data_IF_500804786728
#
_entry.id   IF_500804786728
#
_cell.length_a   1.000
_cell.length_b   1.000
_cell.length_c   1.000
_cell.angle_alpha   90.00
_cell.angle_beta   90.00
_cell.angle_gamma   90.00
#
_symmetry.space_group_name_H-M   'P 1'
#
loop_
_entity.id
_entity.type
_entity.pdbx_description
1 polymer ?
#
# COMPACT_ATOMS: atom_id res chain seq x y z
N UNK A 1 4.19 9.16 -8.79
CA UNK A 1 3.85 8.60 -10.22
C UNK A 1 2.46 9.62 -10.68
N UNK A 2 1.01 9.17 -10.09
CA UNK A 2 0.01 9.31 -10.27
C UNK A 2 0.10 11.19 -10.73
N UNK A 3 0.45 11.56 -9.37
CA UNK A 3 0.68 13.33 -9.30
C UNK A 3 1.03 13.54 -10.72
N UNK A 4 1.81 13.33 -11.00
CA UNK A 4 2.94 13.22 -12.02
C UNK A 4 2.04 13.09 -13.56
N UNK A 5 1.17 12.17 -14.13
CA UNK A 5 0.55 11.86 -14.88
C UNK A 5 -0.59 13.09 -14.44
N UNK A 6 -1.43 13.30 -13.55
CA UNK A 6 -2.31 14.31 -13.29
C UNK A 6 -1.49 15.98 -13.71
N UNK A 7 -0.38 16.26 -13.38
CA UNK A 7 -0.40 17.52 -13.62
C UNK A 7 0.08 17.35 -15.30
N UNK A 8 0.76 16.36 -16.07
CA UNK A 8 0.55 16.69 -17.23
C UNK A 8 -0.42 16.39 -18.50
N UNK A 9 -1.25 15.77 -17.52
CA UNK A 9 -2.90 15.92 -18.40
C UNK A 9 -3.70 16.98 -17.71
N UNK A 10 -3.61 17.40 -16.75
CA UNK A 10 -4.91 17.92 -16.53
C UNK A 10 -4.37 19.56 -15.71
N UNK A 11 -2.51 19.78 -15.69
CA UNK A 11 -2.30 20.79 -15.06
C UNK A 11 -2.40 22.23 -16.35
N UNK A 12 -1.62 23.55 -16.25
CA UNK A 12 -1.97 24.34 -16.95
C UNK A 12 -1.27 24.08 -18.01
N UNK A 13 -0.39 23.71 -19.00
CA UNK A 13 0.11 23.11 -19.84
C UNK A 13 -0.05 21.80 -20.20
N UNK A 14 -1.30 21.11 -19.61
CA UNK A 14 -1.69 19.89 -19.63
C UNK A 14 -2.51 19.40 -21.39
N UNK A 15 -1.95 18.03 -21.35
CA UNK A 15 -2.91 17.53 -22.82
C UNK A 15 -4.48 17.55 -22.74
N UNK A 16 -5.19 17.74 -22.12
CA UNK A 16 -6.44 17.22 -21.33
C UNK A 16 -6.62 19.15 -21.52
N UNK A 17 -6.38 19.36 -20.43
CA UNK A 17 -6.46 21.01 -20.04
C UNK A 17 -6.23 21.57 -21.00
N UNK A 18 -5.23 22.43 -21.68
CA UNK A 18 -4.91 23.43 -22.59
C UNK A 18 -5.32 23.05 -24.14
N UNK A 19 -4.02 21.78 -24.44
CA UNK A 19 -4.72 21.12 -25.93
C UNK A 19 -5.90 20.55 -26.19
N UNK A 20 -6.70 19.65 -25.75
CA UNK A 20 -7.77 19.01 -25.95
C UNK A 20 -8.72 20.17 -25.36
N UNK A 21 -9.04 20.79 -24.53
CA UNK A 21 -10.41 21.46 -23.92
C UNK A 21 -9.88 23.31 -23.92
N UNK A 22 -8.76 23.42 -24.25
CA UNK A 22 -8.46 25.20 -24.37
C UNK A 22 -8.49 26.01 -23.27
N UNK A 23 -8.54 25.10 -21.91
CA UNK A 23 -9.27 25.99 -20.62
C UNK A 23 -7.76 26.67 -20.41
N UNK A 24 -7.75 28.19 -20.21
CA UNK A 24 -6.88 28.38 -19.47
C UNK A 24 -7.06 29.28 -18.16
N UNK A 25 -8.02 28.97 -17.53
CA UNK A 25 -8.35 29.50 -16.25
C UNK A 25 -8.39 28.14 -15.48
N UNK A 26 -8.47 27.00 -15.71
CA UNK A 26 -7.82 25.82 -14.55
C UNK A 26 -7.10 25.11 -13.83
N UNK A 27 -6.93 25.47 -12.71
CA UNK A 27 -5.46 25.05 -11.58
C UNK A 27 -6.17 23.39 -11.20
N UNK A 28 -5.65 23.08 -11.58
CA UNK A 28 -4.92 21.39 -10.49
C UNK A 28 -4.97 21.28 -9.13
N UNK A 29 -3.49 22.27 -8.85
CA UNK A 29 -3.59 22.84 -7.75
C UNK A 29 -3.84 22.96 -6.93
N UNK A 30 -4.53 22.32 -5.35
CA UNK A 30 -5.84 22.49 -4.44
C UNK A 30 -6.63 21.44 -4.26
N UNK A 31 -6.92 21.46 -3.39
CA UNK A 31 -7.68 20.39 -2.53
C UNK A 31 -8.38 19.54 -3.65
N UNK A 32 -9.17 20.29 -4.91
CA UNK A 32 -9.92 19.30 -6.31
C UNK A 32 -9.06 18.58 -6.98
N UNK A 33 -7.67 18.85 -7.56
CA UNK A 33 -6.85 18.14 -7.68
C UNK A 33 -6.10 17.04 -6.59
N UNK A 34 -6.19 16.98 -5.51
CA UNK A 34 -5.66 16.65 -4.08
C UNK A 34 -6.50 15.06 -4.25
N UNK A 35 -8.00 15.69 -4.11
CA UNK A 35 -9.49 14.84 -3.85
C UNK A 35 -9.29 13.39 -5.19
N UNK A 36 -8.61 14.16 -6.19
CA UNK A 36 -9.04 13.50 -7.68
C UNK A 36 -7.56 12.91 -8.07
N UNK A 37 -6.44 12.65 -7.26
CA UNK A 37 -5.27 11.97 -7.28
C UNK A 37 -5.52 10.78 -6.25
N UNK A 38 -5.87 11.23 -4.93
CA UNK A 38 -6.36 10.50 -3.91
C UNK A 38 -7.02 9.19 -4.24
N UNK A 39 -8.42 9.44 -4.98
CA UNK A 39 -9.78 9.15 -5.10
C UNK A 39 -8.57 8.01 -6.28
N UNK A 40 -8.11 8.42 -6.91
CA UNK A 40 -7.88 7.54 -8.31
C UNK A 40 -6.31 6.46 -7.70
N UNK A 41 -5.43 6.92 -6.51
CA UNK A 41 -4.72 6.27 -6.05
C UNK A 41 -4.95 5.05 -5.19
N UNK A 42 -6.19 5.53 -4.46
CA UNK A 42 -6.44 4.36 -3.16
C UNK A 42 -7.65 3.48 -4.13
N UNK A 43 -8.16 4.00 -5.61
CA UNK A 43 -9.27 2.90 -5.88
C UNK A 43 -8.54 1.47 -6.15
N UNK A 44 -7.16 1.19 -6.43
CA UNK A 44 -7.21 -0.02 -6.51
C UNK A 44 -7.06 -0.85 -4.75
N UNK A 45 -7.08 -0.31 -4.09
CA UNK A 45 -6.74 -1.15 -2.48
C UNK A 45 -8.35 -1.30 -2.28
N UNK A 46 -9.31 -0.15 -2.62
CA UNK A 46 -10.69 0.09 -2.27
C UNK A 46 -10.94 -1.61 -2.78
N UNK A 47 -11.02 -1.41 -4.22
CA UNK A 47 -11.67 -2.27 -4.87
C UNK A 47 -11.11 -4.06 -4.83
N UNK A 48 -9.58 -4.01 -4.50
CA UNK A 48 -9.43 -5.57 -3.88
C UNK A 48 -10.12 -6.05 -2.52
N UNK A 49 -10.23 -4.81 -1.40
CA UNK A 49 -10.50 -5.13 -0.57
C UNK A 49 -12.59 -5.34 -0.48
N UNK A 50 -13.15 -4.53 -0.92
CA UNK A 50 -14.30 -4.51 -1.55
C UNK A 50 -15.21 -6.21 -2.14
N UNK A 51 -13.45 -6.46 -3.16
CA UNK A 51 -13.89 -7.44 -3.77
C UNK A 51 -13.90 -8.31 -3.32
N UNK A 52 -13.29 -8.94 -2.11
CA UNK A 52 -12.59 -10.21 -1.43
C UNK A 52 -13.74 -10.26 -0.45
N UNK A 53 -14.47 -8.80 0.30
CA UNK A 53 -15.69 -8.50 0.78
C UNK A 53 -16.90 -9.44 0.05
N UNK A 54 -17.22 -9.16 -1.01
CA UNK A 54 -18.13 -9.48 -1.70
C UNK A 54 -18.39 -10.94 -2.51
N UNK A 55 -16.99 -11.31 -2.80
CA UNK A 55 -16.87 -12.87 -2.85
C UNK A 55 -17.24 -13.50 -1.31
N UNK A 56 -16.71 -13.09 -0.16
CA UNK A 56 -17.17 -13.89 1.08
C UNK A 56 -18.51 -14.18 1.38
N UNK A 57 -19.43 -13.47 0.83
CA UNK A 57 -20.81 -13.53 1.27
C UNK A 57 -21.58 -14.82 0.38
N UNK A 58 -22.07 -15.88 1.36
CA UNK A 58 -22.41 -16.81 0.58
C UNK A 58 -23.88 -16.69 -0.35
N UNK A 59 -23.62 -16.65 -1.11
CA UNK A 59 -24.76 -16.83 -2.01
C UNK A 59 -26.19 -17.57 -2.10
N UNK A 60 -26.22 -18.30 -1.28
CA UNK A 60 -27.43 -18.90 -1.34
C UNK A 60 -28.27 -18.22 -0.09
N UNK A 61 -27.61 -17.42 0.41
CA UNK A 61 -28.36 -16.44 1.40
C UNK A 61 -29.27 -15.64 0.20
N UNK A 62 -28.69 -15.06 -1.11
CA UNK A 62 -29.37 -14.18 -1.68
C UNK A 62 -30.60 -15.05 -2.70
N UNK A 63 -29.82 -16.23 -2.79
CA UNK A 63 -30.94 -17.21 -3.94
C UNK A 63 -32.13 -17.60 -2.87
N UNK A 64 -31.61 -17.96 -1.22
CA UNK A 64 -32.90 -18.39 -0.54
C UNK A 64 -34.34 -16.67 -0.62
N UNK A 65 -33.57 -15.59 -0.58
CA UNK A 65 -34.22 -14.59 -0.39
C UNK A 65 -35.28 -14.74 -1.66
N UNK A 66 -34.68 -14.44 -3.04
CA UNK A 66 -34.79 -14.53 -4.41
C UNK A 66 -36.22 -15.46 -4.44
N UNK A 67 -35.96 -16.73 -4.40
CA UNK A 67 -36.83 -17.84 -3.84
C UNK A 67 -38.44 -17.80 -3.17
N UNK A 68 -38.18 -16.76 -1.92
CA UNK A 68 -39.24 -16.36 -1.25
C UNK A 68 -40.13 -15.06 -1.64
N UNK A 69 -39.54 -14.70 -2.89
CA UNK A 69 -40.28 -13.65 -3.74
C UNK A 69 -39.75 -11.52 -3.56
N UNK A 70 -38.15 -12.13 -3.07
CA UNK A 70 -37.95 -10.93 -2.90
C UNK A 70 -37.20 -10.25 -4.38
N UNK A 71 -37.32 -8.84 -4.45
CA UNK A 71 -36.96 -8.76 -5.58
C UNK A 71 -35.01 -8.18 -5.48
N UNK A 72 -34.38 -8.10 -6.86
CA UNK A 72 -32.96 -7.80 -6.51
C UNK A 72 -32.64 -6.49 -5.53
N UNK A 73 -33.35 -5.56 -5.55
CA UNK A 73 -33.00 -3.75 -4.74
C UNK A 73 -33.32 -4.21 -3.81
N UNK A 74 -34.73 -5.38 -3.04
CA UNK A 74 -35.00 -5.57 -1.90
C UNK A 74 -33.79 -7.11 -1.14
N UNK A 75 -33.52 -8.02 -1.97
CA UNK A 75 -32.45 -8.70 -1.90
C UNK A 75 -30.93 -7.60 -1.62
N UNK A 76 -30.77 -7.03 -2.21
CA UNK A 76 -29.17 -6.26 -1.97
C UNK A 76 -29.46 -5.01 -0.39
N UNK A 77 -30.72 -5.05 -0.65
CA UNK A 77 -30.66 -3.61 0.50
C UNK A 77 -30.78 -4.71 1.91
N UNK A 78 -31.68 -5.89 2.33
CA UNK A 78 -31.57 -6.55 3.07
C UNK A 78 -30.76 -7.74 3.44
N UNK A 79 -29.72 -8.04 2.50
CA UNK A 79 -28.86 -9.56 2.78
C UNK A 79 -27.46 -8.74 1.98
N UNK A 80 -27.20 -8.31 1.08
CA UNK A 80 -25.89 -8.11 0.27
C UNK A 80 -25.20 -6.64 1.19
N UNK A 81 -26.22 -5.53 1.24
CA UNK A 81 -25.45 -4.49 2.14
C UNK A 81 -25.16 -4.94 3.45
N UNK A 82 -26.50 -5.33 4.12
CA UNK A 82 -26.03 -5.52 5.20
C UNK A 82 -24.93 -6.15 6.26
N UNK A 83 -24.56 -7.54 5.18
CA UNK A 83 -23.57 -8.28 5.24
C UNK A 83 -22.11 -7.53 4.78
N UNK A 84 -22.32 -6.92 4.45
CA UNK A 84 -21.18 -6.06 3.45
C UNK A 84 -20.77 -4.86 3.92
N UNK A 85 -21.74 -4.11 5.06
CA UNK A 85 -21.33 -3.02 5.57
C UNK A 85 -20.44 -3.36 6.98
N UNK A 86 -19.72 -4.08 7.48
CA UNK A 86 -18.29 -4.26 8.29
C UNK A 86 -17.32 -4.14 7.75
N UNK A 87 -17.44 -4.93 6.05
CA UNK A 87 -16.51 -4.64 5.56
C UNK A 87 -16.01 -3.88 4.90
N UNK A 88 -17.10 -2.62 4.20
CA UNK A 88 -17.30 -1.87 3.19
C UNK A 88 -16.47 -0.65 4.66
N UNK A 89 -17.17 -0.78 5.85
CA UNK A 89 -16.55 -0.24 7.20
C UNK A 89 -15.46 -0.03 7.20
N UNK A 90 -14.27 -1.13 7.07
CA UNK A 90 -13.13 -1.52 7.32
C UNK A 90 -12.56 -1.18 6.10
N UNK A 91 -12.67 -0.82 4.64
CA UNK A 91 -12.28 -0.67 3.84
C UNK A 91 -12.12 0.93 3.84
N UNK A 92 -13.21 1.50 3.86
CA UNK A 92 -13.18 2.82 4.63
C UNK A 92 -12.10 3.34 5.32
N UNK A 93 -12.08 2.95 6.47
CA UNK A 93 -11.21 2.93 7.59
C UNK A 93 -9.63 3.19 7.20
N UNK A 94 -9.63 1.77 6.50
CA UNK A 94 -7.96 1.39 5.89
C UNK A 94 -8.12 2.85 4.69
N UNK A 95 -8.72 2.91 4.06
CA UNK A 95 -8.58 4.30 3.00
C UNK A 95 -7.97 5.51 4.14
N UNK A 96 -8.90 5.88 4.53
CA UNK A 96 -8.91 6.46 5.32
C UNK A 96 -7.84 7.08 6.01
N UNK A 97 -7.29 5.99 6.79
CA UNK A 97 -5.81 6.01 7.79
C UNK A 97 -4.92 6.36 6.26
N UNK A 98 -4.92 5.54 5.34
CA UNK A 98 -3.98 5.46 4.38
C UNK A 98 -3.95 6.87 3.74
N UNK A 99 -5.07 7.84 3.38
CA UNK A 99 -5.03 8.97 2.59
C UNK A 99 -4.69 10.36 3.53
N UNK A 100 -5.06 9.87 5.16
CA UNK A 100 -4.26 10.46 5.92
C UNK A 100 -2.80 10.63 6.14
N UNK A 101 -2.41 9.53 6.39
CA UNK A 101 -0.72 9.43 6.01
C UNK A 101 -0.07 9.48 4.86
N UNK A 102 -0.63 9.84 4.09
CA UNK A 102 0.00 10.31 2.69
C UNK A 102 0.66 11.60 2.82
N UNK A 103 1.65 11.67 1.78
CA UNK A 103 2.29 13.34 2.23
C UNK A 103 2.72 13.15 0.75
N UNK A 104 3.54 11.98 0.01
CA UNK A 104 3.47 12.86 -1.16
C UNK A 104 2.79 13.52 -2.07
N UNK A 105 1.79 12.91 -2.08
CA UNK A 105 0.92 13.52 -3.35
C UNK A 105 0.43 14.99 -3.05
N UNK A 106 -0.08 15.00 -1.32
CA UNK A 106 -0.58 16.57 -0.91
C UNK A 106 0.73 17.18 -1.34
N UNK A 107 2.30 17.25 -0.93
CA UNK A 107 3.24 17.61 -1.23
C UNK A 107 3.44 18.61 -2.26
N UNK A 108 2.85 18.05 -3.70
CA UNK A 108 3.23 18.42 -5.05
C UNK A 108 2.15 19.03 -5.59
N UNK A 109 0.81 18.54 -5.30
CA UNK A 109 -0.84 19.14 -6.11
C UNK A 109 -1.59 19.39 -4.76
N UNK A 110 -1.19 19.66 -3.56
CA UNK A 110 -2.18 20.31 -2.48
C UNK A 110 -2.59 21.80 -2.87
N UNK A 111 -1.36 22.71 -3.15
CA UNK A 111 -1.09 24.58 -3.33
C UNK A 111 -1.42 25.19 -2.34
N UNK A 112 -2.41 25.65 -2.40
CA UNK A 112 -2.83 26.74 -1.13
C UNK A 112 -3.07 25.35 -0.19
N UNK A 113 -3.77 24.77 -0.08
CA UNK A 113 -4.34 24.16 0.91
C UNK A 113 -3.53 23.10 1.66
N UNK A 114 -3.64 23.67 3.17
CA UNK A 114 -2.88 23.43 4.05
C UNK A 114 -2.89 21.49 4.13
N UNK A 115 -2.30 21.13 4.08
CA UNK A 115 -2.13 19.38 4.39
C UNK A 115 -1.11 19.46 6.07
N UNK A 116 -1.66 18.51 7.19
CA UNK A 116 -0.94 18.70 8.32
C UNK A 116 0.16 17.61 8.11
N UNK A 117 0.14 16.52 7.39
CA UNK A 117 1.56 15.46 7.32
C UNK A 117 2.67 16.48 6.16
N UNK A 118 2.09 18.00 5.44
CA UNK A 118 3.27 18.51 4.64
C UNK A 118 3.60 19.60 5.90
N UNK A 119 2.45 20.24 6.36
CA UNK A 119 2.47 21.29 7.76
C UNK A 119 4.27 20.68 8.67
N UNK A 120 3.59 19.86 8.89
CA UNK A 120 4.48 18.76 9.64
C UNK A 120 5.83 18.97 8.95
N UNK A 121 6.12 18.23 8.18
CA UNK A 121 7.36 18.41 7.11
C UNK A 121 8.10 19.53 7.21
N UNK A 122 7.14 20.60 6.36
CA UNK A 122 7.84 21.95 6.08
C UNK A 122 8.22 22.85 7.70
N UNK A 123 7.64 22.54 8.63
CA UNK A 123 7.54 23.09 10.00
C UNK A 123 9.20 22.55 10.45
N UNK A 124 9.47 21.18 9.95
CA UNK A 124 10.33 20.40 10.59
C UNK A 124 11.81 20.58 9.85
N UNK A 125 11.65 20.51 8.37
CA UNK A 125 12.95 20.38 7.22
C UNK A 125 13.24 21.87 7.03
N UNK A 126 12.11 22.84 6.99
CA UNK A 126 11.98 24.40 6.11
C UNK A 126 12.33 25.10 6.81
N UNK A 127 11.48 25.30 7.78
CA UNK A 127 11.75 26.11 9.10
C UNK A 127 12.18 26.55 10.47
N UNK A 128 13.26 25.03 10.20
CA UNK A 128 13.78 23.99 11.52
C UNK A 128 12.75 24.44 13.07
N UNK A 129 11.85 24.52 12.98
CA UNK A 129 10.95 24.44 13.77
C UNK A 129 10.30 23.09 14.41
N UNK A 130 11.65 22.13 14.90
CA UNK A 130 11.19 20.80 15.54
C UNK A 130 10.48 20.60 16.73
N UNK A 131 9.78 21.43 17.43
CA UNK A 131 8.50 21.62 18.64
C UNK A 131 6.96 21.57 17.43
N UNK A 132 7.08 22.61 16.82
CA UNK A 132 6.27 22.84 16.19
C UNK A 132 5.68 21.87 15.61
N UNK A 133 6.72 21.21 14.57
CA UNK A 133 6.24 20.26 13.59
C UNK A 133 6.60 18.77 14.20
N UNK A 134 6.61 18.52 15.03
CA UNK A 134 6.44 17.60 16.07
C UNK A 134 5.27 17.65 16.85
N UNK A 135 4.81 18.91 16.64
CA UNK A 135 3.35 19.08 17.65
C UNK A 135 1.79 18.55 16.48
N UNK A 136 2.51 19.14 14.80
CA UNK A 136 1.37 18.84 14.25
C UNK A 136 1.82 17.19 13.90
N UNK A 137 2.74 16.14 14.00
CA UNK A 137 2.80 14.84 13.90
C UNK A 137 2.17 14.19 14.88
N UNK A 138 2.20 14.75 16.52
CA UNK A 138 0.87 14.64 17.41
C UNK A 138 -0.52 14.66 16.82
N UNK A 139 -0.57 15.60 16.46
CA UNK A 139 -1.87 16.22 16.09
C UNK A 139 -2.62 15.34 14.81
N UNK A 140 -1.32 14.40 14.12
CA UNK A 140 -1.95 13.42 12.53
C UNK A 140 -2.35 12.21 13.34
N UNK A 141 -1.32 12.01 14.52
CA UNK A 141 -1.74 10.72 15.15
C UNK A 141 -2.78 10.54 15.56
N UNK A 142 -3.36 11.17 16.52
CA UNK A 142 -4.80 10.98 17.45
C UNK A 142 -6.15 10.41 15.85
N UNK A 143 -5.88 11.08 14.77
CA UNK A 143 -7.16 10.60 14.27
C UNK A 143 -7.00 9.57 13.82
N UNK A 144 -5.85 8.79 13.41
CA UNK A 144 -5.14 7.83 13.00
C UNK A 144 -5.53 6.89 13.47
N UNK A 145 -4.93 7.01 15.34
CA UNK A 145 -5.68 6.81 16.34
C UNK A 145 -6.40 5.99 16.72
N UNK A 146 -7.81 7.03 16.48
CA UNK A 146 -9.09 6.61 16.78
C UNK A 146 -9.81 5.94 15.49
N UNK A 147 -9.49 6.20 14.09
CA UNK A 147 -9.61 5.56 13.30
C UNK A 147 -9.44 3.63 13.54
N UNK A 148 -7.99 3.49 13.76
CA UNK A 148 -7.42 2.15 14.19
C UNK A 148 -8.12 1.64 15.22
N UNK A 149 -8.44 2.52 16.24
CA UNK A 149 -8.87 1.46 17.36
C UNK A 149 -10.53 1.06 16.97
N UNK A 150 -11.35 2.32 16.24
CA UNK A 150 -12.58 2.33 16.12
C UNK A 150 -12.76 0.98 15.11
N UNK A 151 -11.42 0.70 14.25
CA UNK A 151 -11.85 -0.33 12.94
C UNK A 151 -11.61 -1.69 13.68
N UNK A 152 -10.32 -1.39 14.51
CA UNK A 152 -10.15 -2.79 15.66
C UNK A 152 -11.21 -3.43 16.30
N UNK A 153 -11.69 -2.44 17.03
CA UNK A 153 -12.47 -2.90 18.20
C UNK A 153 -14.06 -2.98 18.14
N UNK A 154 -14.63 -1.99 17.05
CA UNK A 154 -15.97 -2.26 16.48
C UNK A 154 -16.55 -3.01 15.17
N UNK A 155 -15.73 -2.21 14.34
CA UNK A 155 -15.92 -3.21 12.93
C UNK A 155 -15.06 -4.48 12.66
N UNK A 156 -14.20 -5.08 13.23
CA UNK A 156 -13.65 -5.90 13.28
C UNK A 156 -14.44 -7.61 13.70
N UNK A 157 -15.71 -6.94 15.05
CA UNK A 157 -16.31 -7.84 15.82
C UNK A 157 -17.56 -8.18 15.33
N UNK A 158 -17.97 -7.44 13.76
CA UNK A 158 -19.07 -7.44 13.27
C UNK A 158 -19.13 -8.11 12.03
N UNK A 159 -17.72 -8.89 11.64
CA UNK A 159 -17.47 -10.03 10.54
C UNK A 159 -17.78 -10.43 10.23
N UNK A 160 -19.53 -10.97 9.78
CA UNK A 160 -20.24 -12.18 9.34
C UNK A 160 -19.53 -13.14 8.56
N UNK A 161 -18.26 -13.50 8.58
CA UNK A 161 -17.46 -14.31 8.57
C UNK A 161 -18.25 -15.97 8.07
N UNK A 162 -18.89 -15.80 6.64
CA UNK A 162 -19.62 -16.98 6.18
C UNK A 162 -19.19 -17.78 5.40
N UNK A 163 -17.55 -17.80 5.76
CA UNK A 163 -16.90 -18.92 5.06
C UNK A 163 -16.80 -20.25 5.69
N UNK A 164 -17.73 -20.85 4.89
CA UNK A 164 -17.89 -22.67 5.20
C UNK A 164 -17.48 -23.48 4.53
N UNK A 165 -16.22 -22.81 3.82
CA UNK A 165 -14.83 -23.94 3.24
C UNK A 165 -15.68 -24.87 1.70
N UNK A 166 -16.64 -23.90 1.59
CA UNK A 166 -17.19 -24.45 0.35
C UNK A 166 -16.33 -23.75 -0.71
N UNK A 167 -15.67 -23.67 -1.62
CA UNK A 167 -15.44 -23.12 -2.85
C UNK A 167 -17.23 -23.15 -3.69
N UNK A 168 -17.93 -21.66 -3.52
CA UNK A 168 -18.63 -21.23 -4.19
C UNK A 168 -18.27 -21.10 -5.70
N UNK A 169 -18.64 -21.63 -6.70
CA UNK A 169 -18.71 -21.04 -8.18
C UNK A 169 -18.85 -19.66 -8.69
N UNK A 170 -18.10 -18.61 -9.18
CA UNK A 170 -18.65 -17.34 -9.29
C UNK A 170 -19.29 -18.25 -10.37
N UNK A 171 -20.77 -17.34 -9.96
CA UNK A 171 -21.73 -17.24 -10.09
C UNK A 171 -22.09 -16.36 -11.79
N UNK A 172 -22.29 -16.62 -12.91
CA UNK A 172 -22.75 -15.73 -14.14
C UNK A 172 -24.37 -15.50 -13.99
N UNK A 173 -24.77 -14.17 -13.04
CA UNK A 173 -25.76 -13.43 -13.42
C UNK A 173 -26.12 -13.06 -14.71
N UNK A 174 -27.48 -13.60 -14.94
CA UNK A 174 -27.39 -13.36 -16.43
C UNK A 174 -28.33 -11.76 -16.26
N UNK A 175 -27.32 -10.60 -15.87
CA UNK A 175 -28.04 -9.62 -16.28
C UNK A 175 -28.36 -8.94 -17.69
N UNK A 176 -29.64 -8.15 -17.46
CA UNK A 176 -29.90 -7.66 -18.59
C UNK A 176 -28.96 -6.74 -19.16
N UNK A 177 -28.94 -6.95 -20.94
CA UNK A 177 -27.85 -6.43 -21.61
C UNK A 177 -27.76 -4.78 -21.94
N UNK A 178 -28.44 -4.29 -21.33
CA UNK A 178 -28.44 -2.29 -21.06
C UNK A 178 -27.87 -2.16 -19.84
N UNK A 179 -27.92 -2.67 -18.85
CA UNK A 179 -27.29 -2.56 -17.37
C UNK A 179 -25.84 -3.58 -17.44
N UNK A 180 -25.36 -4.45 -18.32
CA UNK A 180 -24.23 -5.00 -18.66
C UNK A 180 -23.32 -3.99 -19.42
N UNK A 181 -24.12 -3.30 -20.55
CA UNK A 181 -22.90 -2.45 -21.27
C UNK A 181 -22.97 -1.38 -20.57
N UNK A 182 -24.07 -1.11 -19.28
CA UNK A 182 -23.77 0.15 -19.01
C UNK A 182 -22.96 -0.26 -17.19
N UNK A 183 -22.69 -1.49 -17.14
CA UNK A 183 -21.45 -1.22 -15.78
C UNK A 183 -20.03 -1.33 -16.28
N UNK A 184 -20.08 -2.25 -17.99
CA UNK A 184 -19.35 -2.38 -18.57
C UNK A 184 -18.34 -1.21 -19.33
N UNK A 185 -19.25 0.32 -20.00
CA UNK A 185 -18.56 1.19 -20.08
C UNK A 185 -17.65 2.39 -18.84
N UNK A 186 -18.45 2.18 -17.57
CA UNK A 186 -18.01 2.46 -16.14
C UNK A 186 -16.96 1.57 -16.13
N UNK A 187 -16.49 0.69 -15.83
CA UNK A 187 -15.34 -0.50 -16.26
C UNK A 187 -14.12 -0.16 -16.82
N UNK A 188 -14.30 0.14 -18.33
CA UNK A 188 -13.93 -0.05 -19.24
C UNK A 188 -13.48 1.62 -19.19
N UNK A 189 -14.25 2.61 -18.95
CA UNK A 189 -13.75 3.94 -18.28
C UNK A 189 -12.49 3.85 -17.48
N UNK A 190 -12.84 3.99 -16.62
CA UNK A 190 -11.69 3.78 -15.07
C UNK A 190 -10.56 2.93 -15.41
N UNK A 191 -10.75 1.89 -16.40
CA UNK A 191 -9.32 0.60 -16.70
C UNK A 191 -8.77 1.85 -17.70
N UNK A 192 -9.11 2.47 -18.64
CA UNK A 192 -9.18 3.46 -20.02
C UNK A 192 -7.73 4.45 -19.06
N UNK A 193 -8.93 5.33 -17.79
CA UNK A 193 -8.13 6.64 -17.37
C UNK A 193 -6.55 6.06 -16.63
N UNK A 194 -6.72 4.69 -16.02
CA UNK A 194 -5.78 4.06 -14.88
C UNK A 194 -4.55 3.79 -15.73
N UNK A 195 -4.88 3.54 -17.17
CA UNK A 195 -3.80 3.26 -18.69
C UNK A 195 -3.28 4.24 -18.71
N UNK A 196 -4.16 5.64 -19.21
CA UNK A 196 -3.93 6.87 -19.28
C UNK A 196 -3.00 7.45 -19.15
N UNK A 197 -2.65 7.32 -17.16
CA UNK A 197 -2.02 7.74 -16.42
C UNK A 197 -0.69 6.93 -17.20
N UNK A 198 -0.47 5.81 -16.91
CA UNK A 198 0.92 5.17 -17.07
C UNK A 198 1.19 5.31 -18.12
N UNK A 199 0.39 5.63 -19.65
CA UNK A 199 1.26 5.94 -21.37
C UNK A 199 1.23 7.29 -20.81
N UNK A 200 0.84 8.35 -19.88
CA UNK A 200 1.06 9.83 -19.76
C UNK A 200 2.51 9.75 -19.21
N UNK A 201 3.13 8.87 -18.10
CA UNK A 201 4.17 9.02 -17.52
C UNK A 201 5.38 8.64 -18.80
N UNK A 202 5.11 7.43 -19.33
CA UNK A 202 6.16 7.03 -20.27
C UNK A 202 5.99 7.65 -21.36
N UNK A 203 5.09 8.69 -21.86
CA UNK A 203 5.26 9.84 -23.12
C UNK A 203 6.22 10.82 -22.40
N UNK A 204 5.58 11.37 -20.95
CA UNK A 204 6.68 12.40 -20.30
C UNK A 204 7.91 12.43 -20.46
N UNK A 205 8.25 10.88 -20.00
CA UNK A 205 9.80 10.04 -20.19
C UNK A 205 10.67 10.46 -21.22
N UNK A 206 9.61 10.81 -22.97
CA UNK A 206 10.42 10.73 -24.04
C UNK A 206 10.51 12.16 -24.33
N UNK A 207 9.11 12.98 -23.93
CA UNK A 207 8.91 13.99 -24.59
C UNK A 207 9.65 15.22 -24.07
N UNK A 208 10.33 16.32 -25.16
CA UNK A 208 11.52 17.11 -24.85
C UNK A 208 10.95 17.99 -24.36
N UNK A 209 9.50 18.98 -24.07
CA UNK A 209 8.96 19.76 -22.67
C UNK A 209 7.64 19.52 -23.08
N UNK A 210 6.97 18.74 -22.24
CA UNK A 210 5.20 18.18 -22.04
C UNK A 210 4.94 19.36 -22.56
N UNK A 211 3.17 19.44 -23.51
CA UNK A 211 2.75 20.94 -23.75
C UNK A 211 3.04 21.96 -24.53
N UNK A 212 4.32 21.94 -24.85
CA UNK A 212 4.86 22.60 -26.06
C UNK A 212 6.12 22.25 -26.67
N UNK A 213 6.59 21.03 -26.52
CA UNK A 213 7.66 20.45 -27.51
C UNK A 213 7.58 18.77 -27.52
N UNK A 214 6.71 17.94 -27.88
CA UNK A 214 6.65 16.97 -28.14
C UNK A 214 7.79 16.01 -28.90
N UNK A 215 8.75 16.48 -29.47
CA UNK A 215 10.14 15.85 -30.15
C UNK A 215 10.23 15.01 -29.36
N UNK A 216 10.97 13.66 -29.70
CA UNK A 216 11.49 12.74 -28.83
C UNK A 216 12.32 13.15 -28.26
N UNK A 217 13.06 13.17 -27.37
CA UNK A 217 14.50 13.25 -26.63
C UNK A 217 14.72 12.25 -25.27
N UNK A 218 15.98 11.46 -25.76
CA UNK A 218 16.96 10.63 -24.48
C UNK A 218 17.74 11.59 -23.30
N UNK A 219 17.44 13.22 -23.14
CA UNK A 219 18.26 13.72 -22.78
C UNK A 219 18.02 13.71 -21.11
N UNK A 220 16.70 13.24 -20.99
CA UNK A 220 15.87 13.30 -19.51
C UNK A 220 16.73 11.78 -18.96
N UNK A 221 16.65 10.90 -20.25
CA UNK A 221 17.43 9.67 -19.71
C UNK A 221 18.85 9.92 -19.10
N UNK A 222 19.56 10.78 -19.90
CA UNK A 222 20.60 10.65 -19.42
C UNK A 222 20.89 11.36 -18.55
N UNK A 223 20.65 12.23 -18.19
CA UNK A 223 20.39 13.46 -16.83
C UNK A 223 20.00 12.12 -15.72
N UNK A 224 18.57 12.14 -15.89
CA UNK A 224 18.10 10.56 -14.41
C UNK A 224 19.39 9.80 -14.72
N UNK A 225 20.10 9.31 -15.71
CA UNK A 225 21.33 8.41 -15.45
C UNK A 225 21.88 8.74 -14.37
N UNK A 226 22.68 9.70 -14.68
CA UNK A 226 23.97 10.76 -14.06
C UNK A 226 23.08 11.02 -12.48
N UNK A 227 22.57 11.61 -12.43
CA UNK A 227 21.61 12.31 -10.89
C UNK A 227 21.09 10.76 -10.18
N UNK A 228 20.46 9.56 -10.55
CA UNK A 228 19.44 8.54 -10.43
C UNK A 228 20.35 7.37 -10.20
N UNK A 229 21.59 7.45 -10.63
CA UNK A 229 21.99 5.50 -10.76
C UNK A 229 22.42 5.24 -9.24
N UNK A 230 22.95 6.43 -8.41
CA UNK A 230 23.08 6.30 -6.86
C UNK A 230 21.41 5.77 -5.97
N UNK A 231 20.86 6.76 -6.25
CA UNK A 231 19.31 6.58 -5.73
C UNK A 231 18.58 5.72 -5.58
N UNK A 232 19.05 4.66 -7.03
CA UNK A 232 18.49 3.61 -7.38
C UNK A 232 19.12 2.61 -6.77
N UNK A 233 20.40 2.59 -6.49
CA UNK A 233 21.33 1.00 -5.84
C UNK A 233 21.14 1.43 -4.70
N UNK A 234 20.76 1.91 -3.92
CA UNK A 234 20.22 2.62 -2.53
C UNK A 234 19.50 2.26 -1.84
N UNK A 235 18.37 3.01 -3.06
CA UNK A 235 16.76 2.21 -2.94
C UNK A 235 16.54 0.70 -2.63
N UNK A 236 17.35 0.05 -3.98
CA UNK A 236 17.37 -1.71 -3.76
C UNK A 236 17.78 -2.19 -2.91
N UNK A 237 18.99 -1.83 -2.59
CA UNK A 237 20.20 -2.10 -1.53
C UNK A 237 19.19 -2.26 -0.14
N UNK A 238 18.59 -0.76 0.30
CA UNK A 238 17.98 -0.61 1.35
C UNK A 238 16.75 -1.90 1.86
N UNK A 239 16.05 -1.90 0.69
CA UNK A 239 14.69 -2.60 0.03
C UNK A 239 14.92 -4.08 0.12
N UNK A 240 16.34 -4.46 -0.26
CA UNK A 240 16.86 -5.59 -0.25
C UNK A 240 16.82 -6.12 1.34
N UNK A 241 18.03 -5.18 1.96
CA UNK A 241 18.27 -5.33 3.24
C UNK A 241 17.16 -5.47 4.32
N UNK A 242 15.98 -4.74 4.38
CA UNK A 242 15.01 -4.41 5.14
C UNK A 242 13.80 -5.53 4.92
N UNK A 243 14.07 -6.25 4.03
CA UNK A 243 12.49 -6.87 3.86
C UNK A 243 12.92 -8.45 4.21
N UNK A 244 14.03 -8.96 4.55
CA UNK A 244 14.21 -10.69 5.26
C UNK A 244 13.93 -10.35 7.07
N UNK A 245 14.73 -9.20 7.61
CA UNK A 245 14.37 -8.84 8.70
C UNK A 245 12.84 -8.50 8.82
N UNK A 246 11.63 -7.80 8.02
CA UNK A 246 10.30 -7.56 8.11
C UNK A 246 9.39 -8.77 8.08
N UNK A 247 9.81 -9.67 6.98
CA UNK A 247 9.66 -11.11 6.71
C UNK A 247 9.23 -12.13 7.95
N UNK A 248 10.80 -11.74 8.60
CA UNK A 248 11.52 -12.80 9.80
C UNK A 248 10.85 -12.18 10.93
N UNK A 249 10.46 -11.29 11.23
CA UNK A 249 10.39 -10.88 12.55
C UNK A 249 8.12 -10.70 12.52
N UNK A 250 7.89 -10.70 11.27
CA UNK A 250 6.36 -10.82 11.42
C UNK A 250 6.27 -12.02 11.17
N UNK A 251 7.00 -13.21 10.74
CA UNK A 251 6.55 -14.68 11.05
C UNK A 251 6.64 -15.05 12.53
N UNK A 252 7.86 -14.68 12.93
CA UNK A 252 8.04 -14.76 14.33
C UNK A 252 7.01 -14.32 15.19
N UNK A 253 6.25 -13.07 15.10
CA UNK A 253 5.46 -12.73 15.79
C UNK A 253 3.91 -13.58 15.32
N UNK A 254 3.69 -13.33 14.25
CA UNK A 254 2.65 -14.39 13.92
C UNK A 254 2.83 -15.86 14.43
N UNK A 255 3.71 -16.47 14.66
CA UNK A 255 3.70 -18.07 14.98
C UNK A 255 3.39 -17.64 17.10
N UNK A 256 3.89 -17.18 17.27
CA UNK A 256 3.50 -16.32 19.06
C UNK A 256 2.36 -16.07 19.19
N UNK A 257 1.11 -15.28 18.32
CA UNK A 257 0.36 -14.84 18.26
C UNK A 257 -0.79 -15.82 18.40
N UNK A 258 -0.70 -16.95 17.56
CA UNK A 258 -1.30 -18.30 16.58
C UNK A 258 -1.26 -19.21 17.68
N UNK A 259 0.08 -19.84 17.89
CA UNK A 259 0.59 -21.11 18.21
C UNK A 259 1.05 -20.81 19.56
N UNK A 260 1.20 -19.88 20.70
CA UNK A 260 1.39 -19.96 21.84
C UNK A 260 0.53 -18.95 22.98
N UNK A 261 0.44 -19.67 23.74
CA UNK A 261 -0.55 -18.57 24.92
C UNK A 261 0.19 -18.20 25.75
N UNK A 262 0.36 -16.60 26.46
CA UNK A 262 0.96 -16.11 27.24
C UNK A 262 0.95 -14.78 27.54
N UNK A 263 1.22 -14.39 28.66
CA UNK A 263 0.59 -13.18 29.43
C UNK A 263 1.32 -11.91 28.44
N UNK A 264 0.37 -11.21 28.35
CA UNK A 264 1.02 -9.85 27.25
C UNK A 264 0.20 -10.11 25.41
N UNK A 265 0.04 -11.46 25.06
CA UNK A 265 -0.02 -11.64 24.33
C UNK A 265 -0.86 -10.78 23.05
N UNK A 266 -1.90 -10.03 23.75
CA UNK A 266 -3.20 -9.31 23.35
C UNK A 266 -2.07 -7.72 22.98
N UNK A 267 -1.39 -7.67 23.75
CA UNK A 267 -0.61 -6.33 23.67
C UNK A 267 0.50 -6.32 22.65
N UNK A 268 1.05 -7.34 22.62
CA UNK A 268 2.03 -7.61 21.67
C UNK A 268 1.27 -7.76 20.34
N UNK A 269 0.19 -8.37 20.01
CA UNK A 269 -0.20 -8.17 18.79
C UNK A 269 -1.02 -7.03 18.81
N UNK A 270 -1.29 -5.95 19.36
CA UNK A 270 -1.62 -4.84 19.42
C UNK A 270 -0.49 -4.17 18.63
N UNK A 271 0.35 -3.74 19.71
CA UNK A 271 1.65 -2.93 19.59
C UNK A 271 2.30 -3.45 18.30
N UNK A 272 2.26 -4.54 17.51
CA UNK A 272 3.10 -4.75 16.18
C UNK A 272 2.39 -4.17 15.21
N UNK A 273 0.96 -4.56 15.30
CA UNK A 273 0.15 -3.90 14.86
C UNK A 273 -0.28 -2.21 14.90
N UNK A 274 0.31 -1.76 15.62
CA UNK A 274 0.05 0.40 16.03
C UNK A 274 0.85 0.40 14.45
N UNK A 275 1.75 -0.27 14.10
CA UNK A 275 2.73 0.42 12.59
C UNK A 275 2.21 0.93 11.78
N UNK A 276 0.76 0.46 11.62
CA UNK A 276 -0.12 0.41 10.23
C UNK A 276 -1.00 2.12 11.02
N UNK A 277 -1.51 2.20 12.28
CA UNK A 277 -1.97 2.91 12.66
C UNK A 277 -1.10 4.39 12.36
N UNK A 278 -0.07 4.47 12.63
CA UNK A 278 0.69 5.34 13.05
C UNK A 278 1.22 6.30 11.50
N UNK A 279 0.96 7.31 11.54
CA UNK A 279 1.51 8.30 9.78
C UNK A 279 2.80 8.48 9.90
N UNK A 280 3.03 8.56 8.48
CA UNK A 280 4.53 8.32 8.05
C UNK A 280 4.99 9.86 8.74
N UNK A 281 5.10 10.71 8.99
CA UNK A 281 5.57 11.55 9.22
C UNK A 281 6.16 11.43 10.91
N UNK A 282 4.68 11.35 11.13
CA UNK A 282 5.20 10.73 12.63
C UNK A 282 6.29 9.56 12.73
N UNK A 283 6.35 8.65 12.24
CA UNK A 283 7.07 7.99 12.66
C UNK A 283 8.66 8.69 11.83
N UNK A 284 8.65 9.32 10.68
CA UNK A 284 10.11 9.79 10.54
C UNK A 284 10.38 10.61 11.56
N UNK A 285 9.49 11.52 12.16
CA UNK A 285 9.91 12.78 13.10
C UNK A 285 10.24 12.06 14.04
N UNK A 286 9.80 10.75 14.85
CA UNK A 286 9.84 10.06 16.36
C UNK A 286 11.25 9.39 15.85
N UNK A 287 11.23 9.01 14.44
CA UNK A 287 12.98 8.57 14.31
C UNK A 287 14.34 9.02 14.50
N UNK A 288 14.03 10.31 13.89
CA UNK A 288 14.82 11.42 14.12
C UNK A 288 15.05 12.03 15.53
N UNK A 289 14.18 12.27 16.00
CA UNK A 289 14.27 12.70 17.57
C UNK A 289 14.74 11.77 18.40
N UNK A 290 14.52 10.45 18.65
CA UNK A 290 15.15 9.37 19.16
C UNK A 290 16.43 8.26 18.45
N UNK A 291 16.68 9.30 17.80
CA UNK A 291 18.48 8.31 17.15
C UNK A 291 18.87 9.77 16.84
N UNK A 292 18.96 10.75 16.83
CA UNK A 292 19.81 12.21 16.53
C UNK A 292 20.78 12.99 17.87
N UNK A 293 20.95 11.67 18.81
CA UNK A 293 21.34 11.97 19.95
C UNK A 293 22.31 10.84 20.47
N UNK A 294 23.63 10.75 21.44
CA UNK A 294 24.27 9.68 21.93
C UNK A 294 23.17 9.34 22.80
N UNK A 295 23.16 8.03 23.01
CA UNK A 295 24.24 6.73 22.67
C UNK A 295 24.57 6.04 21.52
N UNK A 296 22.83 6.31 20.83
CA UNK A 296 22.70 5.73 19.74
C UNK A 296 22.26 6.80 18.39
N UNK A 297 23.61 6.97 17.88
CA UNK A 297 23.41 7.99 16.64
C UNK A 297 23.08 7.31 15.48
N UNK A 298 22.01 7.09 14.81
CA UNK A 298 21.92 6.36 13.69
C UNK A 298 21.56 7.77 12.17
N UNK A 299 20.98 8.53 12.72
CA UNK A 299 20.75 9.29 11.65
C UNK A 299 21.80 9.63 10.77
N UNK A 300 21.62 9.49 9.23
CA UNK A 300 22.36 9.73 8.41
C UNK A 300 22.72 8.66 7.67
N UNK A 301 22.70 7.42 8.30
CA UNK A 301 23.00 5.99 8.10
C UNK A 301 22.27 5.10 7.42
N UNK A 302 22.39 4.26 6.55
CA UNK A 302 21.56 3.43 5.84
C UNK A 302 20.71 2.60 7.11
N UNK A 303 21.17 2.16 7.85
CA UNK A 303 20.70 0.97 9.31
C UNK A 303 18.89 1.86 9.85
N UNK A 304 19.29 3.43 9.79
CA UNK A 304 17.98 3.90 10.56
C UNK A 304 16.93 4.13 9.16
N UNK A 305 17.49 3.95 8.16
CA UNK A 305 16.06 3.28 7.10
C UNK A 305 15.94 2.09 7.14
N UNK A 306 16.53 0.90 7.05
CA UNK A 306 16.20 -0.31 7.21
C UNK A 306 15.31 -0.62 8.76
N UNK A 307 15.54 -0.15 9.53
CA UNK A 307 14.80 -0.19 10.82
C UNK A 307 13.59 0.53 10.61
N UNK A 308 13.44 1.54 10.15
CA UNK A 308 11.89 2.49 9.78
C UNK A 308 11.46 1.58 8.72
N UNK A 309 11.91 0.77 7.76
CA UNK A 309 11.15 0.07 6.70
C UNK A 309 10.47 -1.41 7.23
N UNK A 310 11.67 -1.94 7.98
CA UNK A 310 11.03 -3.04 9.08
C UNK A 310 9.92 -3.03 9.98
N UNK A 311 10.38 -2.31 10.61
CA UNK A 311 8.85 -1.36 11.53
C UNK A 311 7.50 -0.93 10.82
N UNK A 312 7.79 0.03 10.12
CA UNK A 312 6.55 -0.10 8.81
C UNK A 312 6.01 -0.85 8.11
N UNK A 313 7.00 -2.10 7.67
CA UNK A 313 6.09 -3.19 6.62
C UNK A 313 5.92 -4.24 7.32
N UNK A 314 6.27 -4.47 8.97
CA UNK A 314 6.42 -5.68 9.75
C UNK A 314 4.68 -5.79 9.94
N UNK A 315 3.98 -5.31 9.60
CA UNK A 315 2.25 -6.04 10.39
C UNK A 315 1.86 -6.87 9.11
N UNK A 316 2.38 -6.83 7.60
CA UNK A 316 2.03 -7.09 6.38
C UNK A 316 2.74 -8.77 6.71
N UNK A 317 3.57 -9.04 7.11
CA UNK A 317 4.34 -10.12 7.70
C UNK A 317 3.39 -10.67 8.42
N UNK A 318 2.89 -10.11 9.56
CA UNK A 318 2.33 -10.88 10.75
C UNK A 318 1.26 -11.26 10.76
N UNK A 319 0.40 -10.34 9.56
CA UNK A 319 -0.82 -10.74 9.01
C UNK A 319 -1.02 -11.79 8.03
N UNK A 320 0.05 -11.91 7.12
CA UNK A 320 0.69 -12.78 5.84
C UNK A 320 0.50 -14.48 6.63
N UNK A 321 1.22 -14.10 8.02
CA UNK A 321 1.80 -15.47 8.44
C UNK A 321 0.41 -15.97 9.65
N UNK A 322 -0.13 -14.89 9.70
CA UNK A 322 -1.54 -15.55 11.34
C UNK A 322 -2.34 -15.87 10.07
N UNK A 323 -2.68 -15.32 8.95
CA UNK A 323 -3.37 -15.56 7.90
C UNK A 323 -3.10 -17.56 7.68
N UNK A 324 -2.05 -17.60 7.37
CA UNK A 324 -1.78 -19.24 7.14
C UNK A 324 -1.79 -20.01 8.10
N UNK A 325 -1.36 -20.13 9.03
CA UNK A 325 -1.07 -20.60 10.39
C UNK A 325 -2.39 -20.60 11.02
N UNK A 326 -3.49 -19.88 10.80
CA UNK A 326 -4.50 -20.12 11.50
C UNK A 326 -5.58 -21.15 10.56
N UNK A 327 -5.31 -21.27 9.33
CA UNK A 327 -5.53 -22.45 8.48
C UNK A 327 -5.03 -23.74 8.94
N UNK A 328 -4.42 -23.99 9.13
CA UNK A 328 -3.01 -25.20 9.71
C UNK A 328 -3.88 -25.88 10.83
N UNK A 329 -4.21 -27.13 10.91
CA UNK A 329 -5.09 -27.70 11.94
C UNK A 329 -3.87 -28.20 13.21
N UNK A 330 -4.11 -27.28 14.22
CA UNK A 330 -3.02 -27.98 15.28
C UNK A 330 -2.74 -29.54 15.80
N UNK A 331 -3.94 -30.32 15.05
CA UNK A 331 -4.06 -31.89 15.03
C UNK A 331 -3.24 -32.25 14.25
N UNK A 332 -2.27 -31.37 12.85
CA UNK A 332 -1.71 -31.72 12.27
C UNK A 332 0.13 -32.06 13.24
N UNK A 333 0.44 -31.10 13.94
CA UNK A 333 1.18 -30.91 14.95
C UNK A 333 1.22 -31.73 16.46
N UNK A 334 0.15 -31.99 16.67
CA UNK A 334 -0.05 -32.91 17.77
C UNK A 334 -0.02 -34.41 17.21
N UNK A 335 -0.69 -34.57 16.22
CA UNK A 335 -0.01 -36.16 15.53
C UNK A 335 1.30 -36.30 15.28
N UNK A 336 2.16 -35.50 15.01
CA UNK A 336 3.37 -35.88 14.90
C UNK A 336 4.43 -35.69 16.35
N UNK A 337 3.66 -34.75 17.25
CA UNK A 337 4.40 -35.09 18.29
C UNK A 337 4.10 -36.50 19.24
N UNK A 338 2.80 -36.96 18.83
CA UNK A 338 2.61 -38.23 19.23
C UNK A 338 3.08 -39.33 18.55
N UNK A 339 3.81 -39.35 17.64
CA UNK A 339 4.73 -40.45 16.84
C UNK A 339 6.18 -39.95 17.26
N UNK A 340 6.48 -39.32 18.03
CA UNK A 340 7.72 -39.15 18.70
C UNK A 340 8.62 -37.74 17.97
N UNK A 341 8.17 -37.04 17.34
CA UNK A 341 8.67 -35.66 16.88
C UNK A 341 9.10 -34.54 17.73
N UNK A 342 9.93 -33.80 17.97
CA UNK A 342 9.92 -32.76 18.61
C UNK A 342 9.79 -31.20 18.05
N UNK A 343 9.39 -30.46 18.85
CA UNK A 343 9.26 -29.39 18.05
C UNK A 343 9.96 -28.55 16.63
N UNK A 344 11.43 -28.61 17.07
CA UNK A 344 12.53 -27.88 16.18
C UNK A 344 11.95 -28.99 14.85
N UNK A 345 11.90 -30.29 14.74
CA UNK A 345 11.49 -31.18 13.68
C UNK A 345 10.08 -31.05 13.41
N UNK A 346 9.31 -30.74 13.76
CA UNK A 346 7.62 -30.25 13.38
C UNK A 346 7.44 -29.37 13.30
N UNK A 347 8.50 -28.03 13.51
CA UNK A 347 8.21 -26.65 12.80
C UNK A 347 9.01 -27.14 11.34
N UNK A 348 10.22 -27.47 11.24
CA UNK A 348 11.07 -27.51 10.13
C UNK A 348 10.37 -28.58 9.31
N UNK A 349 10.00 -29.44 9.22
CA UNK A 349 9.12 -30.45 7.90
C UNK A 349 7.49 -30.37 8.09
N UNK A 350 7.15 -29.87 8.93
CA UNK A 350 5.85 -29.24 8.85
C UNK A 350 5.36 -28.18 8.71
N UNK A 351 5.20 -27.25 10.04
CA UNK A 351 5.03 -25.84 9.45
C UNK A 351 5.24 -25.05 9.02
N UNK A 352 6.70 -25.10 8.76
CA UNK A 352 6.95 -24.11 8.01
C UNK A 352 7.28 -24.28 6.67
N UNK A 353 6.73 -25.67 5.99
CA UNK A 353 6.51 -25.86 4.60
C UNK A 353 5.46 -25.33 4.05
N UNK A 354 4.68 -25.81 4.78
CA UNK A 354 2.69 -25.25 4.94
C UNK A 354 2.93 -23.59 4.65
N UNK A 355 3.74 -23.29 5.54
CA UNK A 355 3.65 -21.56 5.68
C UNK A 355 4.22 -21.41 4.62
N UNK A 356 5.82 -21.70 3.89
CA UNK A 356 6.45 -20.95 2.98
C UNK A 356 5.82 -20.28 2.04
N UNK A 357 4.93 -20.38 1.23
CA UNK A 357 4.38 -20.05 -0.03
C UNK A 357 3.62 -18.07 0.75
N UNK A 358 3.10 -18.26 2.09
CA UNK A 358 2.78 -17.26 2.56
C UNK A 358 3.73 -15.98 2.83
N UNK A 359 5.12 -16.92 3.45
CA UNK A 359 6.45 -16.20 4.07
C UNK A 359 6.69 -15.36 2.61
N UNK A 360 7.11 -15.63 1.58
CA UNK A 360 7.27 -15.45 0.42
C UNK A 360 6.52 -14.39 0.16
N UNK A 361 5.32 -14.93 -0.10
CA UNK A 361 4.29 -13.48 -0.57
C UNK A 361 4.48 -12.37 -0.19
N UNK A 362 4.55 -12.46 1.65
CA UNK A 362 5.03 -11.48 2.67
C UNK A 362 5.75 -10.59 2.15
N UNK A 363 7.01 -11.25 2.39
CA UNK A 363 8.51 -10.75 1.58
C UNK A 363 8.38 -9.95 0.62
N UNK A 364 7.85 -10.50 -0.52
CA UNK A 364 7.41 -9.95 -1.55
C UNK A 364 6.44 -8.33 -1.67
N UNK A 365 5.97 -8.75 -0.81
CA UNK A 365 5.13 -7.57 -0.65
C UNK A 365 5.78 -6.16 0.06
N UNK A 366 6.08 -6.75 1.28
CA UNK A 366 7.37 -5.97 1.97
C UNK A 366 8.56 -5.12 1.04
N UNK A 367 8.75 -5.91 -0.02
CA UNK A 367 10.33 -5.16 -0.92
C UNK A 367 9.38 -4.37 -1.80
N UNK A 368 8.40 -4.61 -2.25
CA UNK A 368 7.62 -3.33 -3.21
C UNK A 368 7.23 -2.35 -2.28
N UNK A 369 6.72 -2.48 -0.56
CA UNK A 369 6.31 -1.39 -0.13
C UNK A 369 7.53 -0.58 -0.04
N UNK A 370 8.97 -0.96 0.45
CA UNK A 370 10.14 -0.60 0.72
C UNK A 370 10.19 0.50 -0.55
N UNK A 371 10.42 -0.26 -1.91
CA UNK A 371 10.60 0.57 -3.09
C UNK A 371 9.77 1.47 -3.58
N UNK A 372 8.75 1.40 -2.94
CA UNK A 372 7.47 2.73 -3.33
C UNK A 372 7.63 3.59 -1.99
N UNK A 373 8.47 3.18 -0.96
CA UNK A 373 8.07 4.17 0.18
C UNK A 373 8.30 5.84 -0.04
N UNK A 374 7.86 6.86 0.41
CA UNK A 374 7.62 8.38 0.74
C UNK A 374 7.95 8.91 1.76
N UNK A 375 6.99 8.81 2.90
CA UNK A 375 5.90 9.91 4.10
C UNK A 375 6.86 9.71 5.26
N UNK A 376 7.60 8.21 5.90
CA UNK A 376 8.66 8.15 6.71
C UNK A 376 10.04 8.71 6.18
N UNK A 377 10.53 8.39 5.28
CA UNK A 377 11.89 8.06 5.05
C UNK A 377 12.80 9.69 4.73
N UNK A 378 11.57 10.61 4.05
CA UNK A 378 11.64 11.66 4.03
C UNK A 378 12.75 12.32 4.63
N UNK A 379 12.03 12.02 6.29
CA UNK A 379 12.57 12.80 7.28
C UNK A 379 14.25 11.89 7.48
N UNK A 380 14.78 10.97 6.94
CA UNK A 380 15.65 9.94 7.34
C UNK A 380 16.66 10.12 5.99
N UNK A 381 16.36 9.90 5.03
CA UNK A 381 17.30 10.07 3.83
C UNK A 381 18.51 10.99 4.26
N UNK A 382 19.35 11.01 3.47
CA UNK A 382 20.31 11.87 3.40
C UNK A 382 21.71 12.02 2.36
N UNK A 383 22.53 12.82 2.40
CA UNK A 383 23.39 12.50 1.14
C UNK A 383 24.12 11.56 0.89
N UNK A 384 24.64 10.93 2.00
CA UNK A 384 25.12 9.35 1.95
C UNK A 384 23.49 8.10 1.55
N UNK A 385 22.93 8.09 1.58
CA UNK A 385 22.11 7.16 1.48
C UNK A 385 20.46 7.98 1.04
N UNK A 386 20.08 7.80 -0.09
CA UNK A 386 19.23 8.83 -0.56
C UNK A 386 17.93 8.00 -0.94
N UNK A 387 16.54 7.82 -1.45
CA UNK A 387 15.93 7.17 -1.76
C UNK A 387 15.06 7.40 -3.67
N UNK A 388 15.20 6.70 -4.33
CA UNK A 388 14.68 7.10 -5.96
C UNK A 388 13.09 7.47 -5.65
N UNK A 389 12.24 7.53 -4.66
CA UNK A 389 10.74 7.83 -4.75
C UNK A 389 11.20 9.44 -4.04
N UNK A 390 12.30 9.34 -3.17
CA UNK A 390 12.57 11.14 -2.62
C UNK A 390 12.97 11.91 -3.97
N UNK A 391 14.24 11.37 -4.46
CA UNK A 391 14.21 11.96 -6.01
C UNK A 391 13.11 12.22 -7.07
N UNK A 392 12.57 10.89 -7.17
CA UNK A 392 11.23 11.37 -7.90
C UNK A 392 10.60 12.94 -7.36
N UNK A 393 10.09 13.19 -6.12
CA UNK A 393 9.60 13.93 -5.71
C UNK A 393 10.49 15.71 -5.68
N UNK A 394 11.51 15.25 -5.55
CA UNK A 394 12.41 16.80 -5.66
C UNK A 394 12.45 16.95 -6.97
N UNK A 395 12.58 16.26 -7.99
CA UNK A 395 12.36 16.50 -9.36
C UNK A 395 11.06 17.41 -9.98
N UNK A 396 10.30 16.58 -9.49
CA UNK A 396 9.08 17.01 -9.24
C UNK A 396 8.84 18.32 -9.01
N UNK A 397 8.93 18.95 -7.60
CA UNK A 397 9.24 19.96 -6.84
C UNK A 397 9.27 20.86 -7.57
N UNK A 398 10.48 21.14 -8.22
CA UNK A 398 11.32 22.03 -9.26
C UNK A 398 10.62 21.52 -10.46
N UNK A 399 9.69 21.34 -10.93
CA UNK A 399 8.89 21.29 -12.15
C UNK A 399 9.57 20.44 -13.64
N UNK A 400 10.43 19.83 -12.97
CA UNK A 400 11.55 19.03 -13.99
C UNK A 400 10.28 17.71 -14.07
N UNK A 401 9.72 17.51 -14.93
CA UNK A 401 8.24 16.50 -15.37
C UNK A 401 8.83 15.49 -15.92
N UNK A 402 9.98 15.71 -17.14
CA UNK A 402 10.49 15.10 -17.60
C UNK A 402 11.17 14.03 -16.95
N UNK A 403 12.49 14.41 -16.37
CA UNK A 403 13.45 13.68 -15.48
C UNK A 403 12.55 13.15 -14.29
N UNK A 404 11.82 13.98 -13.93
CA UNK A 404 10.63 12.65 -12.69
C UNK A 404 9.87 11.30 -13.64
N UNK A 405 9.47 11.72 -14.52
CA UNK A 405 8.98 11.00 -15.41
C UNK A 405 9.78 9.65 -15.90
N UNK A 406 11.22 10.22 -16.42
CA UNK A 406 12.16 8.83 -16.06
C UNK A 406 12.16 7.72 -15.01
N UNK A 407 12.43 8.68 -14.04
CA UNK A 407 12.46 8.19 -12.54
C UNK A 407 11.54 7.28 -11.89
N UNK A 408 9.88 7.81 -12.54
CA UNK A 408 9.42 7.21 -12.36
C UNK A 408 8.99 5.56 -12.89
N UNK A 409 9.61 5.69 -14.30
CA UNK A 409 9.44 4.48 -15.07
C UNK A 409 10.67 3.47 -14.84
N UNK A 410 11.71 4.46 -14.74
CA UNK A 410 12.61 2.80 -14.19
C UNK A 410 11.94 2.32 -12.64
N UNK A 411 11.52 3.23 -12.02
CA UNK A 411 11.00 2.59 -10.47
C UNK A 411 10.00 1.36 -10.89
N UNK A 412 8.42 1.19 -11.88
CA UNK A 412 7.91 1.05 -12.27
C UNK A 412 8.77 -0.74 -12.84
N UNK A 413 9.52 -0.15 -14.20
CA UNK A 413 10.15 -1.07 -15.09
C UNK A 413 10.92 -2.43 -13.40
N UNK A 414 11.91 -1.80 -12.59
CA UNK A 414 12.37 -2.18 -11.29
C UNK A 414 11.21 -3.34 -10.44
N UNK A 415 10.35 -2.66 -10.08
CA UNK A 415 9.39 -3.05 -9.11
C UNK A 415 8.40 -3.99 -9.89
N UNK A 416 8.47 -4.03 -11.12
CA UNK A 416 7.72 -5.27 -12.20
C UNK A 416 8.40 -6.46 -12.53
N UNK A 417 9.83 -6.01 -12.89
CA UNK A 417 10.95 -7.42 -12.62
C UNK A 417 11.13 -7.89 -11.03
N UNK A 418 11.06 -6.93 -10.38
CA UNK A 418 11.01 -7.91 -9.19
C UNK A 418 9.76 -8.56 -8.76
N UNK A 419 8.71 -8.76 -8.61
CA UNK A 419 7.42 -9.23 -8.76
C UNK A 419 7.39 -9.85 -9.54
N UNK A 420 7.71 -9.94 -10.46
CA UNK A 420 7.80 -11.06 -11.70
C UNK A 420 8.95 -12.36 -11.12
N UNK A 421 10.04 -11.76 -10.75
CA UNK A 421 10.75 -12.80 -10.17
C UNK A 421 10.57 -13.38 -8.98
N UNK A 422 9.77 -13.07 -8.11
CA UNK A 422 9.38 -13.26 -6.62
C UNK A 422 7.87 -14.09 -7.00
N UNK A 423 7.40 -13.96 -7.72
CA UNK A 423 6.16 -14.84 -8.11
C UNK A 423 6.36 -16.12 -8.91
N UNK A 424 7.66 -16.54 -9.70
CA UNK A 424 8.53 -17.36 -9.62
C UNK A 424 9.05 -18.06 -8.74
N UNK A 425 9.41 -17.77 -7.70
CA UNK A 425 9.57 -18.39 -6.07
C UNK A 425 8.62 -18.95 -6.02
N UNK A 426 7.36 -17.97 -5.52
CA UNK A 426 6.09 -18.30 -5.01
C UNK A 426 5.13 -19.28 -5.79
N UNK A 427 5.22 -19.57 -7.09
CA UNK A 427 3.99 -20.56 -7.59
C UNK A 427 4.86 -21.57 -7.82
N UNK A 428 6.06 -21.91 -6.59
CA UNK A 428 7.12 -23.46 -6.60
C UNK A 428 6.32 -24.50 -5.61
N UNK A 429 5.68 -23.61 -4.68
CA UNK A 429 5.22 -25.09 -4.02
C UNK A 429 3.92 -24.81 -3.48
N UNK A 430 2.97 -25.84 -2.90
CA UNK A 430 3.15 -27.28 -3.42
C UNK A 430 1.79 -27.91 -4.43
N UNK A 431 1.91 -28.34 -5.47
CA UNK A 431 1.01 -29.38 -6.19
C UNK A 431 1.44 -30.83 -6.03
N UNK A 432 2.46 -31.19 -5.15
CA UNK A 432 3.19 -32.08 -4.50
C UNK A 432 3.44 -33.03 -3.54
N UNK A 433 2.02 -33.06 -2.47
CA UNK A 433 2.40 -33.07 -1.19
C UNK A 433 1.12 -34.36 -1.19
N UNK A 434 0.48 -34.72 -1.69
CA UNK A 434 -0.29 -35.82 -2.29
C UNK A 434 -0.18 -36.42 -3.37
N UNK A 435 0.84 -37.52 -3.41
CA UNK A 435 1.28 -38.17 -4.12
C UNK A 435 -0.25 -39.40 -4.07
#
# INVERSE_FOLDING_TARGET
>A
MLTISVILLLGRNGLITKHLLGLTGFNIYGLKGLVLVQTMGMFPIAYLVLTGILQSINPELEDSAMNLGASWRSVFSSVTLPLAIPGIASAWLLIFVTSLADFANPMVISGRFDVLSVQAYLQFTGMFNMPLGAGLAIMLLIPSMVAFLFQKYWVGKKSYITVTGKPYAARDFKVGRPVKYFLLSICTIISAMIVLFYITVIMGSLFKLWGLDYSLTLEHYKYSWDVGLKALKDTVTLSALATPFTGIMGMIIAFLVVRKHFMGKKAMEFVSMLSFAVPGTVVGIGYILAFNTPPLLLTGTGLILVLCFTFRNMPVGIESGVAALSQIDPAIEEAATNLGADSPHIFREITLPLIQPAFFAGLSYSFIRCMTAVSAIIFLVSVRWNHLTILILSETEIMRLGPASVLCVVLIVVVLFAVSLMRKFTERGPVRVFG
#
